data_IF_374882354714
#
_entry.id   IF_374882354714
#
_cell.length_a   1.000
_cell.length_b   1.000
_cell.length_c   1.000
_cell.angle_alpha   90.00
_cell.angle_beta   90.00
_cell.angle_gamma   90.00
#
_symmetry.space_group_name_H-M   'P 1'
#
loop_
_entity.id
_entity.type
_entity.pdbx_description
1 polymer ?
#
# COMPACT_ATOMS: atom_id res chain seq x y z
N UNK A 1 -7.51 -6.80 -13.32
CA UNK A 1 -6.81 -6.38 -12.21
C UNK A 1 -8.53 -6.09 -11.08
N UNK A 2 -8.44 -6.80 -10.49
CA UNK A 2 -9.78 -6.36 -9.37
C UNK A 2 -9.16 -5.49 -7.73
N UNK A 3 -9.85 -5.10 -6.85
CA UNK A 3 -9.67 -3.83 -6.19
C UNK A 3 -10.73 -3.75 -5.50
N UNK A 4 -10.36 -4.00 -3.89
CA UNK A 4 -11.41 -3.23 -3.04
C UNK A 4 -11.09 -2.31 -2.27
N UNK A 5 -11.80 -1.20 -2.36
CA UNK A 5 -11.44 -0.09 -1.87
C UNK A 5 -12.69 0.38 -1.24
N UNK A 6 -12.86 -0.13 -0.02
CA UNK A 6 -14.26 0.21 0.67
C UNK A 6 -15.02 -0.29 1.87
N UNK A 7 -15.72 0.19 2.80
CA UNK A 7 -16.86 -0.36 4.03
C UNK A 7 -16.28 -1.90 4.17
N UNK A 8 -15.45 -2.85 3.84
CA UNK A 8 -15.69 -3.83 4.35
C UNK A 8 -14.26 -4.74 3.40
N UNK A 9 -13.45 -4.98 3.71
CA UNK A 9 -12.26 -5.14 2.57
C UNK A 9 -12.18 -6.91 2.65
N UNK A 10 -13.08 -7.55 2.35
CA UNK A 10 -12.75 -9.17 1.66
C UNK A 10 -11.38 -9.76 1.15
N UNK A 11 -11.16 -10.38 1.99
CA UNK A 11 -10.09 -11.29 0.85
C UNK A 11 -10.43 -12.50 0.88
N UNK A 12 -9.93 -12.48 -0.89
CA UNK A 12 -9.72 -13.67 -1.53
C UNK A 12 -9.68 -15.33 -1.11
N UNK A 13 -11.17 -15.60 -0.53
CA UNK A 13 -10.48 -16.86 -0.60
C UNK A 13 -9.91 -18.07 -1.06
N UNK A 14 -10.12 -18.12 -2.42
CA UNK A 14 -9.08 -18.29 -3.73
C UNK A 14 -7.75 -17.93 -3.63
N UNK A 15 -7.36 -17.06 -2.79
CA UNK A 15 -6.26 -17.32 -2.37
C UNK A 15 -5.76 -17.44 -1.65
N UNK A 16 -6.07 -16.85 0.21
CA UNK A 16 -6.02 -17.31 1.23
C UNK A 16 -7.48 -16.76 2.42
N UNK A 17 -7.80 -17.78 3.72
CA UNK A 17 -8.44 -17.69 4.62
C UNK A 17 -8.07 -16.58 5.20
N UNK A 18 -8.24 -15.80 6.02
CA UNK A 18 -7.59 -14.71 6.94
C UNK A 18 -8.57 -13.62 7.79
N UNK A 19 -8.42 -13.60 8.87
CA UNK A 19 -9.27 -12.58 9.81
C UNK A 19 -8.08 -11.39 9.65
N UNK A 20 -6.93 -10.93 9.05
CA UNK A 20 -6.12 -9.90 8.89
C UNK A 20 -7.15 -8.84 7.41
N UNK A 21 -7.07 -7.75 7.69
CA UNK A 21 -7.69 -6.52 7.28
C UNK A 21 -6.66 -5.51 6.68
N UNK A 22 -6.10 -5.79 5.66
CA UNK A 22 -4.63 -5.06 4.84
C UNK A 22 -6.06 -4.07 4.29
N UNK A 23 -4.95 -2.44 4.57
CA UNK A 23 -5.61 -1.08 3.79
C UNK A 23 -6.15 -1.37 2.39
N UNK A 24 -5.89 -2.26 1.41
CA UNK A 24 -5.65 -1.92 -0.21
C UNK A 24 -5.29 -3.74 0.13
N UNK A 25 -5.61 -4.43 -0.78
CA UNK A 25 -5.82 -5.50 -2.08
C UNK A 25 -5.82 -5.68 -3.62
N UNK A 26 -4.64 -5.75 -3.97
CA UNK A 26 -5.02 -5.73 -5.36
C UNK A 26 -4.72 -7.11 -5.98
N UNK A 27 -5.49 -8.08 -7.11
CA UNK A 27 -5.05 -9.18 -7.08
C UNK A 27 -5.42 -9.32 -9.03
N UNK A 28 -4.35 -10.56 -9.38
CA UNK A 28 -5.27 -10.77 -10.53
C UNK A 28 -4.73 -12.37 -10.83
N UNK A 29 -6.06 -13.21 -11.12
CA UNK A 29 -6.37 -14.62 -11.32
C UNK A 29 -5.41 -15.26 -12.51
N UNK A 30 -5.83 -14.28 -13.78
CA UNK A 30 -5.11 -14.62 -14.97
C UNK A 30 -3.21 -14.82 -14.84
N UNK A 31 -2.80 -13.58 -13.87
CA UNK A 31 -0.96 -13.81 -13.68
C UNK A 31 -1.07 -14.81 -12.20
N UNK A 32 -2.20 -15.28 -11.49
CA UNK A 32 -1.70 -15.65 -10.26
C UNK A 32 -1.06 -14.59 -9.36
N UNK A 33 -1.35 -12.92 -9.31
CA UNK A 33 -0.34 -12.53 -8.65
C UNK A 33 -1.39 -11.46 -7.31
N UNK A 34 -0.84 -11.28 -5.94
CA UNK A 34 -1.72 -11.19 -4.98
C UNK A 34 -0.70 -9.26 -4.62
N UNK A 35 -1.04 -8.23 -4.30
CA UNK A 35 -0.38 -7.49 -3.42
C UNK A 35 -1.31 -7.04 -2.27
N UNK A 36 -0.73 -7.18 -1.42
CA UNK A 36 -0.91 -6.50 -0.20
C UNK A 36 -0.38 -5.52 0.40
N UNK A 37 -1.01 -3.84 0.75
CA UNK A 37 -0.72 -3.07 0.83
C UNK A 37 -1.79 -2.58 2.11
N UNK A 38 -0.17 -2.29 2.79
CA UNK A 38 -0.50 -1.60 4.15
C UNK A 38 -0.24 -0.15 3.97
N UNK A 39 -1.16 0.95 4.70
CA UNK A 39 -0.74 2.35 4.83
C UNK A 39 0.50 2.45 6.28
N UNK A 40 0.90 3.37 6.10
CA UNK A 40 2.19 3.20 7.32
C UNK A 40 2.41 4.93 7.52
N UNK A 41 2.50 5.48 8.54
CA UNK A 41 2.83 7.03 9.05
C UNK A 41 4.48 6.81 9.01
N UNK A 42 5.42 7.48 8.08
CA UNK A 42 6.66 7.59 8.89
C UNK A 42 6.84 8.24 10.05
N UNK A 43 7.69 7.10 11.48
CA UNK A 43 8.28 8.08 11.95
C UNK A 43 9.47 8.37 11.61
N UNK A 44 10.43 9.41 11.50
CA UNK A 44 11.34 9.16 10.83
C UNK A 44 12.61 8.65 11.14
N UNK A 45 12.62 7.82 12.16
CA UNK A 45 13.84 6.75 12.33
C UNK A 45 13.31 5.05 12.63
N UNK A 46 11.83 4.92 11.98
CA UNK A 46 11.56 3.58 12.43
C UNK A 46 10.99 3.12 10.91
N UNK A 47 11.44 3.67 10.07
CA UNK A 47 10.51 3.12 8.50
C UNK A 47 10.96 1.53 8.23
N UNK A 48 12.13 1.52 8.01
CA UNK A 48 12.73 -0.30 8.07
C UNK A 48 12.24 -1.11 8.93
N UNK A 49 12.25 -0.73 10.38
CA UNK A 49 11.36 -1.62 11.03
C UNK A 49 10.01 -1.62 11.28
N UNK A 50 9.53 -0.58 10.98
CA UNK A 50 7.95 -0.56 10.82
C UNK A 50 7.88 -1.72 9.49
N UNK A 51 8.61 -1.22 8.16
CA UNK A 51 8.55 -2.39 7.24
C UNK A 51 8.55 -3.75 7.48
N UNK A 52 9.61 -4.25 8.46
CA UNK A 52 9.84 -5.66 8.67
C UNK A 52 8.92 -6.08 9.47
N UNK A 53 8.47 -5.16 10.57
CA UNK A 53 7.18 -5.41 11.48
C UNK A 53 5.47 -5.87 10.49
N UNK A 54 5.59 -5.18 9.33
CA UNK A 54 4.31 -5.10 8.57
C UNK A 54 4.10 -6.28 7.59
N UNK A 55 5.79 -6.87 7.39
CA UNK A 55 6.16 -8.25 6.60
C UNK A 55 5.93 -9.27 7.36
N UNK A 56 6.07 -9.37 8.51
CA UNK A 56 6.26 -10.31 9.65
C UNK A 56 4.67 -10.71 9.98
N UNK A 57 3.55 -9.70 9.90
CA UNK A 57 2.48 -9.80 10.14
C UNK A 57 1.45 -10.61 9.63
N UNK A 58 1.89 -10.50 7.82
CA UNK A 58 1.56 -11.08 6.74
C UNK A 58 2.08 -11.85 6.06
N UNK A 59 3.33 -12.72 6.99
CA UNK A 59 4.33 -13.85 6.87
C UNK A 59 3.14 -15.05 6.55
N UNK A 60 2.39 -15.75 7.40
CA UNK A 60 1.20 -17.01 7.13
C UNK A 60 0.88 -17.05 5.75
N UNK A 61 0.00 -15.77 6.03
CA UNK A 61 -0.80 -15.26 4.84
C UNK A 61 -0.34 -15.50 3.80
N UNK A 62 0.98 -14.88 3.25
CA UNK A 62 1.82 -15.17 2.21
C UNK A 62 2.01 -16.28 1.58
N UNK A 63 2.60 -17.13 2.48
CA UNK A 63 2.88 -18.85 2.50
C UNK A 63 1.61 -19.53 2.62
N UNK A 64 0.59 -19.08 3.06
CA UNK A 64 -0.42 -19.16 2.33
C UNK A 64 -1.24 -20.02 1.41
N UNK A 65 -0.79 -18.11 0.57
CA UNK A 65 -1.32 -17.70 -1.17
C UNK A 65 -0.04 -18.52 -1.79
N UNK A 66 1.01 -18.99 -1.35
CA UNK A 66 2.06 -19.01 -2.54
C UNK A 66 2.14 -20.98 -2.42
N UNK A 67 1.43 -21.23 -1.30
CA UNK A 67 0.68 -23.07 -1.39
C UNK A 67 0.23 -23.27 -2.43
N UNK A 68 -0.82 -22.30 -2.33
CA UNK A 68 -2.01 -22.17 -3.38
C UNK A 68 -1.59 -21.56 -5.22
N UNK A 69 -0.61 -21.65 -5.24
CA UNK A 69 0.21 -20.77 -6.53
C UNK A 69 0.26 -19.35 -6.86
N UNK A 70 -0.20 -18.83 -5.59
CA UNK A 70 -0.27 -17.29 -6.23
C UNK A 70 1.29 -16.45 -5.64
N UNK A 71 1.70 -15.53 -6.66
CA UNK A 71 2.81 -14.98 -6.06
C UNK A 71 2.11 -13.76 -5.16
N UNK A 72 2.36 -13.74 -3.91
CA UNK A 72 2.40 -13.18 -2.85
C UNK A 72 3.38 -11.92 -2.77
N UNK A 73 2.73 -10.86 -2.16
CA UNK A 73 4.04 -9.45 -2.10
C UNK A 73 3.33 -8.17 -1.34
N UNK A 74 3.54 -8.24 -0.14
CA UNK A 74 3.33 -7.39 0.73
C UNK A 74 4.30 -5.82 0.85
N UNK A 75 3.34 -4.90 0.54
CA UNK A 75 3.89 -3.14 0.61
C UNK A 75 3.35 -2.33 1.60
N UNK A 76 3.92 -2.28 2.59
CA UNK A 76 4.09 -0.90 3.49
C UNK A 76 4.26 0.48 2.64
N UNK A 77 2.78 0.89 2.24
CA UNK A 77 3.46 2.43 1.64
C UNK A 77 3.47 3.34 2.28
N UNK A 78 4.39 3.85 2.28
CA UNK A 78 4.29 5.32 3.15
C UNK A 78 4.19 6.66 2.66
N UNK A 79 3.60 7.33 2.86
CA UNK A 79 3.31 8.79 2.02
C UNK A 79 3.01 9.53 3.61
N UNK A 80 4.30 10.50 3.80
CA UNK A 80 4.24 11.20 4.56
C UNK A 80 3.49 12.77 4.83
N UNK A 81 3.35 13.58 5.84
CA UNK A 81 2.95 14.95 5.59
C UNK A 81 3.85 15.84 4.82
N UNK A 82 3.81 16.76 4.20
CA UNK A 82 4.60 17.21 3.09
C UNK A 82 5.21 16.62 1.99
N UNK A 83 4.51 15.66 1.86
CA UNK A 83 4.87 15.32 0.18
C UNK A 83 6.25 14.62 0.36
N UNK A 84 6.55 13.63 1.26
CA UNK A 84 7.05 12.75 1.78
C UNK A 84 6.67 11.37 1.26
N UNK A 85 7.38 11.05 -0.16
CA UNK A 85 6.98 9.85 -0.14
C UNK A 85 8.12 8.17 -0.56
N UNK A 86 7.73 7.23 0.18
CA UNK A 86 8.89 6.32 0.48
C UNK A 86 9.30 5.56 -0.70
N UNK A 87 10.34 4.67 -0.69
CA UNK A 87 11.18 4.27 -1.30
C UNK A 87 9.89 2.48 -1.58
N UNK A 88 8.65 2.20 -0.94
CA UNK A 88 8.30 1.12 -0.93
C UNK A 88 7.16 1.68 -1.96
N UNK A 89 6.38 2.96 -1.88
CA UNK A 89 5.69 3.47 -2.56
C UNK A 89 6.15 3.08 -4.21
N UNK A 90 7.45 3.50 -4.58
CA UNK A 90 7.84 3.96 -5.70
C UNK A 90 8.09 2.57 -6.48
N UNK A 91 8.79 1.82 -5.18
CA UNK A 91 8.68 -0.01 -5.74
C UNK A 91 7.49 -0.42 -6.28
N UNK A 92 6.20 -0.23 -4.98
CA UNK A 92 4.58 -1.02 -5.83
C UNK A 92 4.43 -0.47 -6.88
N UNK A 93 4.76 0.74 -7.37
CA UNK A 93 4.16 1.98 -9.03
C UNK A 93 5.05 0.79 -9.67
N UNK A 94 5.93 0.92 -10.18
CA UNK A 94 6.80 0.08 -10.72
C UNK A 94 6.76 -1.31 -10.79
N UNK A 95 6.01 -2.02 -9.59
CA UNK A 95 5.64 -3.77 -10.25
C UNK A 95 4.01 -3.71 -10.47
N UNK A 96 3.39 -2.60 -10.15
CA UNK A 96 1.78 -2.43 -11.06
C UNK A 96 2.49 -1.92 -12.35
N UNK A 97 3.21 -1.68 -13.23
CA UNK A 97 3.38 -1.15 -14.29
C UNK A 97 3.84 0.04 -14.80
N UNK A 98 3.91 0.94 -13.55
CA UNK A 98 3.78 2.75 -13.85
C UNK A 98 5.68 2.71 -13.95
N UNK A 99 6.07 2.92 -15.42
CA UNK A 99 7.83 3.25 -15.64
C UNK A 99 8.03 4.57 -16.68
N UNK A 100 8.54 5.45 -15.98
CA UNK A 100 9.65 6.26 -16.94
C UNK A 100 8.65 7.42 -16.52
N UNK A 101 8.34 8.55 -17.56
CA UNK A 101 7.59 9.98 -17.41
C UNK A 101 6.06 9.46 -16.56
N UNK A 102 5.40 8.42 -16.88
CA UNK A 102 4.20 7.77 -16.38
C UNK A 102 4.15 7.50 -14.21
N UNK A 103 5.47 7.30 -13.89
CA UNK A 103 6.12 6.96 -12.70
C UNK A 103 6.21 8.43 -12.37
N UNK A 104 7.05 9.11 -12.68
CA UNK A 104 7.26 10.68 -12.30
C UNK A 104 6.25 11.48 -11.99
N UNK A 105 5.08 11.21 -13.12
CA UNK A 105 4.07 12.46 -12.54
C UNK A 105 2.82 11.62 -11.76
N UNK A 106 2.68 10.22 -11.19
CA UNK A 106 2.30 9.45 -10.46
C UNK A 106 2.92 9.95 -9.21
N UNK A 107 4.13 10.13 -8.96
CA UNK A 107 4.85 10.36 -7.65
C UNK A 107 4.68 11.95 -6.97
N UNK A 108 4.71 12.66 -8.29
CA UNK A 108 4.30 13.88 -8.24
C UNK A 108 3.21 14.38 -7.57
N UNK A 109 1.40 13.66 -8.79
CA UNK A 109 0.40 13.71 -8.02
C UNK A 109 0.56 13.29 -6.10
N UNK A 110 1.14 12.20 -6.24
CA UNK A 110 1.38 11.62 -4.49
C UNK A 110 1.74 12.85 -3.70
N UNK A 111 2.57 12.98 -4.07
CA UNK A 111 3.65 14.49 -3.09
C UNK A 111 2.57 15.49 -2.99
N UNK A 112 1.89 16.21 -3.58
CA UNK A 112 0.92 17.10 -3.92
C UNK A 112 0.01 16.93 -3.04
N UNK A 113 -0.76 15.92 -3.24
CA UNK A 113 -2.02 15.66 -2.33
C UNK A 113 -1.70 14.87 -0.93
N UNK A 114 -0.31 14.23 -0.46
CA UNK A 114 0.15 14.42 1.00
C UNK A 114 0.91 15.38 1.28
N UNK A 115 0.94 16.84 0.41
CA UNK A 115 1.72 17.79 0.75
C UNK A 115 -0.31 18.91 1.27
N UNK A 116 -1.12 18.97 0.96
CA UNK A 116 -2.12 19.39 0.75
C UNK A 116 -3.39 18.98 1.68
N UNK A 117 -2.87 17.91 2.08
CA UNK A 117 -3.88 17.59 3.86
C UNK A 117 -3.54 17.81 5.28
N UNK A 118 -2.36 18.90 4.90
CA UNK A 118 -2.14 19.78 6.29
C UNK A 118 -2.65 21.58 5.98
N UNK A 119 -3.02 21.79 4.28
CA UNK A 119 -3.96 23.30 4.51
C UNK A 119 -5.30 23.47 4.49
N UNK A 120 -5.89 22.19 4.63
CA UNK A 120 -7.58 22.35 4.85
C UNK A 120 -8.29 22.40 6.02
N UNK A 121 -7.20 22.35 6.91
CA UNK A 121 -7.64 22.19 9.02
C UNK A 121 -7.33 23.58 9.23
N UNK A 122 -7.04 25.29 9.14
CA UNK A 122 -6.94 25.46 9.38
C UNK A 122 -8.09 27.14 9.26
N UNK A 123 -9.00 26.86 8.84
CA UNK A 123 -10.12 28.09 9.02
C UNK A 123 -11.33 28.35 9.43
N UNK A 124 -11.24 27.60 10.71
CA UNK A 124 -12.10 27.71 11.15
C UNK A 124 -12.13 28.23 13.22
N UNK A 125 -11.09 28.95 13.44
CA UNK A 125 -10.99 29.40 14.76
C UNK A 125 -10.67 31.05 14.48
N UNK A 126 -10.94 32.40 14.97
CA UNK A 126 -11.03 33.19 15.20
C UNK A 126 -10.98 34.55 14.30
N UNK A 127 -12.47 34.74 14.10
CA UNK A 127 -13.03 36.12 14.37
C UNK A 127 -14.28 36.38 13.50
#
# INVERSE_FOLDING_TARGET
MLVDIGQKLIFPSEIASTNLRPDWVLWSPSIKSIYIIELTVPWENSVEEAYERKNLRYTELTADAKQRGWNAKVYPVEVGCRGFVASSTIRLLKDLGSHGQALRQTVKKLKEAASGYGSSGRTLAGL
#
